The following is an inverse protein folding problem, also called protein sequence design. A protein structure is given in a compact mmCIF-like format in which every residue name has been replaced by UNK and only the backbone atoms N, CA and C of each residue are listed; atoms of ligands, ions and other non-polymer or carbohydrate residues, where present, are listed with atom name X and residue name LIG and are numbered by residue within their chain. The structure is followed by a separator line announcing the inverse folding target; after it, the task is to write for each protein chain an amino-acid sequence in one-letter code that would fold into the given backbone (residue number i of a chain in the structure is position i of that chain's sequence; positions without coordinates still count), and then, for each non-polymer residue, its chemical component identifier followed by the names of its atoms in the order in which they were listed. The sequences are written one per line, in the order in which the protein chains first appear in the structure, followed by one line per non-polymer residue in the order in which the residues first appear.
data_IF_269444047107
#
_entry.id   IF_269444047107
#
_cell.length_a   1.000
_cell.length_b   1.000
_cell.length_c   1.000
_cell.angle_alpha   90.00
_cell.angle_beta   90.00
_cell.angle_gamma   90.00
#
_symmetry.space_group_name_H-M   'P 1'
#
loop_
_entity.id
_entity.type
_entity.pdbx_description
1 polymer ?
#
# COMPACT_ATOMS: atom_id res chain seq x y z
N UNK A 1 25.73 3.32 9.41
CA UNK A 1 25.63 1.91 9.69
C UNK A 1 25.06 0.84 9.39
N UNK A 2 23.84 0.38 8.49
CA UNK A 2 23.37 -0.20 8.06
C UNK A 2 23.62 -0.49 6.75
N UNK A 3 24.27 -2.05 6.47
CA UNK A 3 24.63 -2.69 5.60
C UNK A 3 24.32 -3.84 4.74
N UNK A 4 23.41 -4.40 3.36
CA UNK A 4 23.01 -5.24 3.36
C UNK A 4 23.03 -6.13 2.08
N UNK A 5 23.17 -7.12 1.98
CA UNK A 5 23.80 -7.75 0.83
C UNK A 5 23.30 -9.59 0.75
N UNK A 6 22.73 -9.89 -0.32
CA UNK A 6 22.40 -11.32 -0.66
C UNK A 6 22.59 -11.72 -1.90
N UNK A 7 23.00 -12.87 -2.50
CA UNK A 7 23.30 -13.37 -3.62
C UNK A 7 23.95 -12.11 -4.58
N UNK A 8 25.15 -11.29 -3.84
CA UNK A 8 25.47 -9.86 -4.97
C UNK A 8 24.28 -8.69 -5.20
N UNK A 9 23.22 -8.86 -4.26
CA UNK A 9 22.23 -8.04 -4.54
C UNK A 9 21.90 -7.09 -3.21
N UNK A 10 21.92 -5.79 -3.27
CA UNK A 10 22.05 -4.82 -4.46
C UNK A 10 23.99 -5.01 -4.40
N UNK A 11 24.24 -4.20 -5.57
CA UNK A 11 25.74 -4.42 -5.41
C UNK A 11 26.16 -3.30 -5.01
N UNK A 12 25.94 -2.23 -4.51
CA UNK A 12 26.47 -1.89 -3.82
C UNK A 12 26.16 -2.02 -2.17
N UNK A 13 26.36 -2.22 -1.14
CA UNK A 13 26.01 -3.18 -0.15
C UNK A 13 24.79 -2.07 1.03
N UNK A 14 25.21 -0.80 0.38
CA UNK A 14 24.54 0.64 1.14
C UNK A 14 23.53 1.03 0.06
N UNK A 15 22.96 -0.13 -0.48
CA UNK A 15 21.61 0.61 -1.70
C UNK A 15 22.02 1.37 -2.61
N UNK A 16 20.80 1.84 -3.02
CA UNK A 16 21.14 3.12 -4.41
C UNK A 16 20.84 4.72 -3.86
N UNK A 17 22.38 5.11 -4.68
CA UNK A 17 22.08 6.39 -3.73
C UNK A 17 21.11 7.24 -3.93
N UNK A 18 21.28 8.16 -2.91
CA UNK A 18 19.98 9.17 -2.57
C UNK A 18 20.49 10.50 -2.31
N UNK A 19 19.57 11.46 -2.42
CA UNK A 19 20.12 13.03 -1.52
C UNK A 19 19.62 13.48 -0.14
N UNK A 20 19.99 13.40 0.97
CA UNK A 20 19.57 13.49 2.16
C UNK A 20 18.34 14.78 2.13
N UNK A 21 17.27 14.39 2.34
CA UNK A 21 16.04 15.90 1.88
C UNK A 21 15.24 15.25 3.63
N UNK A 22 15.88 15.04 4.22
CA UNK A 22 14.78 15.06 5.82
C UNK A 22 13.85 13.56 5.61
N UNK A 23 14.18 12.89 4.62
CA UNK A 23 13.10 10.97 4.79
C UNK A 23 14.24 10.05 5.21
N UNK A 24 13.29 8.94 5.37
CA UNK A 24 13.67 8.17 6.30
C UNK A 24 14.15 7.14 5.36
N UNK A 25 15.71 6.73 4.96
CA UNK A 25 16.21 5.64 3.90
C UNK A 25 15.65 3.96 4.36
N UNK A 26 14.97 4.06 3.52
CA UNK A 26 14.33 2.34 3.63
C UNK A 26 15.29 0.90 2.68
N UNK A 27 15.34 0.23 2.67
CA UNK A 27 16.35 -0.72 1.99
C UNK A 27 14.88 -1.85 1.25
N UNK A 28 14.26 -1.96 1.83
CA UNK A 28 13.04 -3.22 1.85
C UNK A 28 12.24 -2.70 1.62
N UNK A 29 10.67 -2.98 0.78
CA UNK A 29 9.01 -3.20 0.88
C UNK A 29 8.92 -3.44 1.89
N UNK A 30 7.46 -3.16 2.23
CA UNK A 30 6.68 -4.30 2.73
C UNK A 30 6.51 -5.38 2.08
N UNK A 31 6.70 -5.84 1.07
CA UNK A 31 6.96 -7.05 0.32
C UNK A 31 8.26 -7.72 0.37
N UNK A 32 9.33 -7.40 1.51
CA UNK A 32 10.33 -8.01 1.64
C UNK A 32 11.44 -7.59 0.31
N UNK A 33 11.19 -7.14 -1.29
CA UNK A 33 11.34 -6.49 -1.85
C UNK A 33 12.76 -5.51 -2.28
N UNK A 34 13.50 -5.53 -2.20
CA UNK A 34 14.81 -3.97 -2.24
C UNK A 34 13.69 -3.21 -3.63
N UNK A 35 14.15 -1.97 -2.67
CA UNK A 35 13.57 -0.24 -3.05
C UNK A 35 14.64 -0.46 -4.80
N UNK A 36 14.02 0.34 -5.34
CA UNK A 36 14.44 0.95 -6.70
C UNK A 36 15.02 3.01 -6.27
N UNK A 37 13.84 3.03 -5.67
CA UNK A 37 14.59 4.82 -4.93
C UNK A 37 14.75 4.60 -3.36
N UNK A 38 15.10 4.92 -2.87
CA UNK A 38 15.58 4.82 -1.21
C UNK A 38 14.90 5.28 0.06
N UNK A 39 13.83 6.19 -1.01
CA UNK A 39 12.61 6.72 0.31
C UNK A 39 11.49 6.36 -0.10
N UNK A 40 10.99 5.31 0.33
CA UNK A 40 9.76 4.30 0.10
C UNK A 40 8.48 5.61 0.88
N UNK A 41 7.76 6.25 -0.03
CA UNK A 41 7.02 7.67 0.17
C UNK A 41 5.28 6.51 1.35
N UNK A 42 4.91 5.46 1.06
CA UNK A 42 4.05 4.79 1.91
C UNK A 42 4.79 4.37 3.64
N UNK A 43 6.07 4.43 3.71
CA UNK A 43 6.47 4.39 4.90
C UNK A 43 6.91 5.41 5.62
N UNK A 44 7.05 6.50 4.74
CA UNK A 44 7.59 7.83 5.93
C UNK A 44 6.29 8.05 5.93
N UNK A 45 5.01 8.43 5.26
CA UNK A 45 4.00 8.82 5.89
C UNK A 45 3.68 7.38 6.68
N UNK A 46 3.68 6.73 6.94
CA UNK A 46 3.31 5.74 8.34
C UNK A 46 4.26 5.89 9.62
N UNK A 47 5.17 6.43 8.66
CA UNK A 47 6.36 6.81 10.17
C UNK A 47 6.18 8.28 10.85
N UNK A 48 5.78 8.84 9.98
CA UNK A 48 5.17 10.39 10.30
C UNK A 48 3.86 10.13 11.34
N UNK A 49 3.05 9.31 10.97
CA UNK A 49 1.86 9.29 11.44
C UNK A 49 1.93 8.53 13.10
N UNK A 50 3.11 6.88 13.11
CA UNK A 50 3.35 6.87 14.40
C UNK A 50 3.86 8.11 15.13
N UNK A 51 4.84 8.64 14.69
CA UNK A 51 6.04 9.46 15.58
C UNK A 51 4.72 10.44 16.24
N UNK A 52 3.88 11.19 15.44
CA UNK A 52 3.12 11.66 16.02
C UNK A 52 1.93 11.24 16.85
N UNK A 53 1.78 9.60 17.08
CA UNK A 53 1.16 9.28 18.24
C UNK A 53 2.13 8.89 19.32
N UNK A 54 3.49 8.72 19.43
CA UNK A 54 4.05 8.72 20.24
C UNK A 54 4.55 10.25 21.20
N UNK A 55 4.57 10.88 20.15
CA UNK A 55 3.95 12.84 20.29
C UNK A 55 3.10 13.03 21.38
N UNK A 56 2.04 12.18 21.14
CA UNK A 56 0.92 13.00 21.51
C UNK A 56 0.82 12.06 23.04
N UNK A 57 0.93 10.66 22.89
CA UNK A 57 1.46 10.10 24.04
C UNK A 57 2.41 10.33 25.24
N UNK A 58 3.57 11.11 24.90
CA UNK A 58 4.83 11.50 25.32
C UNK A 58 4.14 12.90 26.31
N UNK A 59 3.41 13.59 25.53
CA UNK A 59 2.66 14.91 25.80
C UNK A 59 1.71 14.64 27.10
N UNK A 60 0.94 13.27 26.53
CA UNK A 60 0.04 13.47 28.01
C UNK A 60 0.89 12.23 28.96
N UNK A 61 1.83 12.01 28.80
CA UNK A 61 2.17 11.32 30.42
C UNK A 61 3.72 11.90 30.84
N UNK A 62 4.22 12.97 29.72
CA UNK A 62 5.58 13.95 30.73
C UNK A 62 4.77 15.37 30.48
N UNK A 63 4.49 15.93 29.54
CA UNK A 63 3.91 17.33 29.56
C UNK A 63 4.85 17.64 28.58
N UNK A 64 5.84 17.56 27.75
CA UNK A 64 6.95 17.70 26.80
C UNK A 64 6.19 18.08 25.60
N UNK A 65 6.58 19.09 25.07
CA UNK A 65 5.90 19.66 24.11
C UNK A 65 6.76 19.45 22.55
N UNK A 66 7.10 18.98 21.66
CA UNK A 66 7.43 18.17 20.67
C UNK A 66 6.96 18.66 18.90
N UNK A 67 8.19 19.48 18.06
CA UNK A 67 7.83 19.66 17.23
C UNK A 67 7.39 18.28 16.18
N UNK A 68 6.20 18.76 14.83
CA UNK A 68 6.15 18.10 14.22
C UNK A 68 7.12 18.07 12.94
N UNK A 69 7.49 16.88 12.13
CA UNK A 69 8.14 17.08 10.91
C UNK A 69 7.40 17.02 10.11
N UNK A 70 7.06 17.50 8.50
CA UNK A 70 6.44 18.24 7.34
C UNK A 70 7.25 17.01 6.62
N UNK A 71 6.00 16.01 5.44
CA UNK A 71 6.55 15.45 4.55
C UNK A 71 6.43 16.24 3.47
N UNK A 72 7.36 17.00 3.11
CA UNK A 72 7.40 17.77 1.80
C UNK A 72 8.35 17.23 0.97
N UNK A 73 8.10 17.17 -0.41
CA UNK A 73 8.69 16.44 -1.38
C UNK A 73 8.18 15.17 -2.21
N UNK A 74 7.39 15.08 -1.79
CA UNK A 74 6.86 13.38 -2.09
C UNK A 74 5.60 13.28 -2.96
N UNK A 75 5.10 14.53 -3.71
CA UNK A 75 4.35 14.57 -4.81
C UNK A 75 5.19 15.35 -5.94
N UNK A 76 4.44 14.21 -7.47
CA UNK A 76 4.86 14.26 -8.39
C UNK A 76 3.70 14.95 -9.61
N UNK A 77 3.69 15.94 -10.45
CA UNK A 77 2.91 15.71 -11.76
C UNK A 77 2.70 14.72 -12.36
N UNK A 78 1.53 13.54 -12.42
CA UNK A 78 1.10 13.15 -13.88
C UNK A 78 0.86 13.55 -14.92
N UNK A 79 0.56 13.54 -15.52
CA UNK A 79 -0.33 14.64 -17.26
C UNK A 79 -1.35 14.07 -17.33
N UNK A 80 -2.28 12.57 -16.80
CA UNK A 80 -3.08 12.16 -16.74
C UNK A 80 -3.85 12.32 -15.20
N UNK A 81 -3.20 12.53 -14.31
CA UNK A 81 -4.05 12.43 -13.11
C UNK A 81 -3.92 13.13 -11.98
N UNK A 82 -3.12 14.38 -12.57
CA UNK A 82 -2.78 15.85 -12.07
C UNK A 82 -1.98 15.24 -10.67
N UNK A 83 -1.88 16.23 -9.57
CA UNK A 83 -0.72 15.82 -8.71
C UNK A 83 -1.05 14.49 -8.14
N UNK A 84 -0.14 13.52 -7.94
CA UNK A 84 -0.33 12.21 -7.57
C UNK A 84 0.88 12.02 -6.29
N UNK A 85 1.09 11.28 -5.36
CA UNK A 85 2.42 10.35 -5.00
C UNK A 85 3.36 9.85 -5.29
N UNK A 86 4.43 9.94 -5.92
CA UNK A 86 5.07 9.03 -6.21
C UNK A 86 5.05 7.70 -4.56
N UNK A 87 5.52 6.35 -5.19
CA UNK A 87 5.71 5.26 -4.68
C UNK A 87 7.47 5.46 -3.58
N UNK A 88 8.26 5.90 -4.54
CA UNK A 88 9.49 5.91 -4.09
C UNK A 88 10.12 7.36 -4.78
N UNK A 89 10.96 7.67 -4.18
CA UNK A 89 12.00 9.01 -4.67
C UNK A 89 13.61 8.63 -3.75
N UNK A 90 14.09 9.42 -4.82
CA UNK A 90 16.01 9.37 -4.44
C UNK A 90 16.59 10.78 -3.97
N UNK A 91 15.27 11.87 -3.96
CA UNK A 91 15.79 13.19 -3.21
C UNK A 91 16.27 13.91 -4.11
N UNK A 92 16.95 13.25 -5.47
CA UNK A 92 17.70 13.85 -6.25
C UNK A 92 16.88 13.82 -7.90
N UNK A 93 15.26 14.79 -7.69
CA UNK A 93 14.27 14.33 -8.41
C UNK A 93 14.07 12.74 -9.18
N UNK A 94 14.36 12.01 -9.27
CA UNK A 94 13.57 10.97 -9.89
C UNK A 94 12.67 10.16 -9.10
N UNK A 95 11.55 9.66 -9.41
CA UNK A 95 10.73 8.97 -8.76
C UNK A 95 9.97 7.94 -9.37
N UNK A 96 9.52 6.74 -8.83
CA UNK A 96 8.62 5.64 -8.80
C UNK A 96 7.58 5.86 -9.21
N UNK A 97 6.47 6.01 -10.46
CA UNK A 97 4.94 6.29 -10.02
C UNK A 97 4.87 4.59 -10.46
N UNK A 98 4.17 3.88 -8.92
CA UNK A 98 3.59 2.80 -8.84
C UNK A 98 3.25 2.76 -7.73
N UNK A 99 2.42 1.64 -7.35
CA UNK A 99 2.06 0.84 -5.76
C UNK A 99 2.33 -0.33 -5.82
N UNK A 100 2.57 -0.82 -5.02
CA UNK A 100 2.71 -2.35 -4.38
C UNK A 100 1.26 -2.90 -3.63
N UNK A 101 1.35 -4.32 -3.01
CA UNK A 101 -0.12 -4.81 -2.80
C UNK A 101 0.06 -4.82 -1.15
N UNK A 102 1.69 -4.80 -0.74
CA UNK A 102 1.78 -4.95 0.82
C UNK A 102 1.53 -3.41 1.51
N UNK A 103 1.29 -3.74 2.93
CA UNK A 103 0.27 -2.65 3.30
C UNK A 103 2.21 -2.14 4.26
N UNK A 104 2.18 -1.07 4.47
CA UNK A 104 1.98 0.56 3.88
C UNK A 104 2.34 0.68 2.43
N UNK A 105 1.21 0.92 1.54
CA UNK A 105 0.73 1.02 0.65
C UNK A 105 0.43 2.10 0.41
N UNK A 106 0.48 3.34 -0.91
CA UNK A 106 -0.16 4.12 -1.20
C UNK A 106 -1.33 4.53 -1.43
N UNK A 107 -2.26 3.18 -1.74
CA UNK A 107 -3.76 2.59 -1.56
C UNK A 107 -4.29 2.56 0.15
N UNK A 108 -3.54 2.46 0.57
CA UNK A 108 -3.90 1.84 2.33
C UNK A 108 -3.76 3.54 3.28
N UNK A 109 -3.04 4.55 2.60
CA UNK A 109 -2.93 5.89 3.42
C UNK A 109 -3.87 6.26 4.28
N UNK A 110 -5.26 6.00 3.93
CA UNK A 110 -6.18 7.20 4.81
C UNK A 110 -6.39 5.37 5.91
N UNK A 111 -6.34 4.34 5.57
CA UNK A 111 -6.28 3.07 6.85
C UNK A 111 -5.32 3.46 7.67
N UNK A 112 -3.95 3.80 6.97
CA UNK A 112 -2.85 3.32 8.34
C UNK A 112 -2.81 4.61 9.10
N UNK A 113 -3.09 5.92 8.67
CA UNK A 113 -2.60 7.32 8.91
C UNK A 113 -4.48 8.18 8.51
N UNK A 114 -5.20 7.77 9.16
CA UNK A 114 -6.69 8.39 8.79
C UNK A 114 -6.75 9.75 9.49
N UNK A 115 -5.72 10.48 10.30
CA UNK A 115 -6.24 11.73 10.74
C UNK A 115 -5.20 12.85 10.12
N UNK A 116 -3.71 12.19 9.12
CA UNK A 116 -3.25 12.62 8.29
C UNK A 116 -3.87 12.86 6.68
N UNK A 117 -4.40 11.77 6.84
CA UNK A 117 -4.22 11.36 4.72
C UNK A 117 -6.22 10.93 5.12
N UNK A 118 -6.94 12.05 4.53
CA UNK A 118 -8.91 11.44 4.56
C UNK A 118 -9.06 10.84 2.93
N UNK A 119 -10.00 10.22 3.22
CA UNK A 119 -10.53 9.89 1.72
C UNK A 119 -10.90 10.61 0.97
N UNK A 120 -11.22 12.09 0.97
CA UNK A 120 -11.34 13.69 -0.08
C UNK A 120 -10.21 13.93 -0.72
N UNK A 121 -8.78 13.49 0.48
CA UNK A 121 -8.03 14.27 0.13
C UNK A 121 -7.58 14.58 -1.82
N UNK A 122 -7.33 15.22 -2.16
CA UNK A 122 -7.59 15.52 -3.54
C UNK A 122 -6.16 15.00 -4.27
N UNK A 123 -5.03 14.74 -3.67
CA UNK A 123 -3.80 14.25 -4.42
C UNK A 123 -3.85 12.80 -3.96
N UNK A 124 -4.76 12.30 -2.76
CA UNK A 124 -4.75 10.94 -2.45
C UNK A 124 -5.73 10.48 -2.85
N UNK A 125 -6.88 10.95 -3.85
CA UNK A 125 -7.95 10.54 -4.81
C UNK A 125 -7.33 10.72 -6.55
N UNK A 126 -6.35 11.48 -6.40
CA UNK A 126 -5.83 11.41 -8.12
C UNK A 126 -4.75 10.40 -7.60
N UNK A 127 -4.51 9.88 -6.90
CA UNK A 127 -3.03 8.52 -6.68
C UNK A 127 -3.83 7.16 -7.07
N UNK A 128 -4.82 7.63 -5.84
CA UNK A 128 -5.88 6.50 -6.09
C UNK A 128 -6.42 5.72 -7.49
N UNK A 129 -6.45 6.62 -8.12
CA UNK A 129 -7.60 7.11 -10.00
C UNK A 129 -5.85 6.15 -11.15
N UNK A 130 -4.71 6.70 -10.25
CA UNK A 130 -3.52 5.74 -10.93
C UNK A 130 -3.21 4.82 -10.53
N UNK A 131 -3.39 4.64 -9.11
CA UNK A 131 -3.24 2.91 -9.00
C UNK A 131 -4.43 1.88 -9.54
N UNK A 132 -5.13 2.29 -9.62
CA UNK A 132 -6.25 1.02 -9.40
C UNK A 132 -6.80 1.77 -11.65
N UNK A 133 -5.59 1.52 -12.29
CA UNK A 133 -5.90 1.83 -13.67
C UNK A 133 -4.30 1.12 -14.58
N UNK A 134 -4.68 0.56 -15.33
CA UNK A 134 -3.04 0.34 -16.28
C UNK A 134 -2.05 1.47 -16.18
N UNK A 135 -2.35 2.07 -15.85
CA UNK A 135 -0.52 3.02 -15.84
C UNK A 135 0.44 2.97 -14.84
N UNK A 136 -0.60 2.09 -13.66
CA UNK A 136 0.32 1.65 -12.40
C UNK A 136 0.87 0.02 -13.12
N UNK A 137 2.11 -0.09 -13.53
CA UNK A 137 2.24 -1.56 -14.06
C UNK A 137 2.43 -2.84 -12.91
N UNK A 138 1.65 -2.36 -11.94
CA UNK A 138 1.46 -3.74 -11.21
C UNK A 138 0.10 -3.60 -10.82
N UNK A 139 -0.72 -2.98 -11.98
CA UNK A 139 -2.39 -3.11 -11.97
C UNK A 139 -2.19 -4.15 -12.59
N UNK A 140 -3.13 -5.42 -12.49
CA UNK A 140 -3.73 -6.33 -13.55
C UNK A 140 -5.28 -6.38 -12.90
N UNK A 141 -5.81 -6.63 -14.86
CA UNK A 141 -6.77 -6.99 -14.80
C UNK A 141 -7.41 -8.25 -15.74
N UNK A 142 -7.74 -9.49 -14.82
CA UNK A 142 -8.08 -10.40 -15.77
C UNK A 142 -9.33 -10.67 -16.03
N UNK A 143 -10.07 -12.08 -16.08
CA UNK A 143 -11.52 -12.27 -16.45
C UNK A 143 -12.22 -12.43 -15.51
N UNK A 144 -11.51 -12.63 -13.78
CA UNK A 144 -11.82 -13.19 -12.42
C UNK A 144 -11.84 -12.01 -11.37
N UNK A 145 -10.46 -11.55 -11.88
CA UNK A 145 -9.85 -10.37 -10.34
C UNK A 145 -9.15 -9.11 -11.30
N UNK A 146 -9.76 -7.85 -10.71
CA UNK A 146 -8.65 -6.81 -11.11
C UNK A 146 -8.18 -6.40 -9.82
N UNK A 147 -6.82 -5.82 -10.00
CA UNK A 147 -6.03 -5.20 -8.46
C UNK A 147 -4.46 -5.10 -8.73
N UNK A 148 -4.02 -4.65 -7.45
CA UNK A 148 -2.85 -4.55 -7.38
C UNK A 148 -1.47 -5.79 -7.26
N UNK A 149 -0.68 -6.41 -7.85
CA UNK A 149 0.11 -6.98 -7.55
C UNK A 149 1.92 -6.47 -6.78
N UNK A 150 2.38 -6.60 -7.32
CA UNK A 150 3.75 -6.29 -7.17
C UNK A 150 4.94 -7.39 -7.88
N UNK A 151 6.15 -7.01 -7.88
CA UNK A 151 7.40 -7.46 -8.33
C UNK A 151 7.83 -8.75 -7.54
N UNK A 152 7.27 -9.24 -6.25
CA UNK A 152 7.52 -10.05 -5.32
C UNK A 152 6.73 -11.59 -6.14
N UNK A 153 5.86 -11.56 -6.32
CA UNK A 153 5.53 -12.36 -7.30
C UNK A 153 5.31 -12.72 -8.61
N UNK A 154 5.48 -11.32 -9.22
CA UNK A 154 5.13 -10.57 -10.59
C UNK A 154 3.98 -10.81 -11.44
N UNK A 155 4.28 -10.62 -12.87
CA UNK A 155 3.06 -10.30 -13.47
C UNK A 155 1.61 -11.53 -13.32
N UNK A 156 0.37 -10.68 -13.86
CA UNK A 156 -0.95 -11.40 -13.49
C UNK A 156 -1.20 -11.71 -12.35
N UNK A 157 -0.37 -12.03 -11.21
CA UNK A 157 -0.70 -11.98 -9.85
C UNK A 157 -1.45 -10.78 -9.03
N UNK A 158 -2.67 -10.82 -8.60
CA UNK A 158 -3.34 -9.64 -7.96
C UNK A 158 -3.51 -10.76 -6.65
N UNK A 159 -2.99 -9.67 -5.52
CA UNK A 159 -2.53 -9.74 -4.03
C UNK A 159 -4.44 -9.45 -3.43
N UNK A 160 -4.86 -10.33 -2.66
CA UNK A 160 -6.16 -10.15 -1.73
C UNK A 160 -5.97 -8.74 -0.94
N UNK A 161 -4.90 -8.51 -0.33
CA UNK A 161 -4.70 -7.68 0.35
C UNK A 161 -4.85 -5.90 -0.15
N UNK A 162 -4.44 -5.79 -1.62
CA UNK A 162 -4.43 -4.56 -2.50
C UNK A 162 -6.60 -4.55 -2.28
N UNK A 163 -7.04 -5.76 -2.72
CA UNK A 163 -8.21 -5.71 -3.24
C UNK A 163 -8.83 -5.45 -1.56
N UNK A 164 -8.53 -5.84 -0.63
CA UNK A 164 -9.04 -5.59 0.66
C UNK A 164 -9.03 -3.71 1.00
N UNK A 165 -7.63 -3.63 1.00
CA UNK A 165 -7.16 -1.95 0.73
C UNK A 165 -8.51 -1.03 0.15
N UNK A 166 -8.75 -1.23 -1.71
CA UNK A 166 -9.64 -1.07 -2.21
C UNK A 166 -10.62 -0.95 -1.38
N UNK A 167 -11.67 -1.50 -0.86
CA UNK A 167 -12.57 -1.89 -0.24
C UNK A 167 -12.63 -1.03 0.98
N UNK A 168 -11.44 -1.23 1.98
CA UNK A 168 -11.33 -0.33 3.35
C UNK A 168 -11.41 1.32 3.45
N UNK A 169 -10.92 1.39 1.78
CA UNK A 169 -10.52 2.54 1.74
C UNK A 169 -11.41 3.30 0.62
N UNK A 170 -12.80 2.82 0.34
CA UNK A 170 -13.47 3.10 -0.66
C UNK A 170 -15.00 4.25 0.27
N UNK A 171 -15.31 4.94 -0.30
CA UNK A 171 -16.52 5.61 -0.17
C UNK A 171 -18.00 5.09 -1.27
N UNK A 172 -17.70 4.04 -1.95
CA UNK A 172 -18.71 3.79 -2.82
C UNK A 172 -18.85 2.11 -2.55
N UNK A 173 -20.01 2.23 -2.86
CA UNK A 173 -20.78 0.57 -2.19
C UNK A 173 -20.62 -0.11 -3.35
N UNK A 174 -20.95 0.50 -4.44
CA UNK A 174 -20.46 -0.84 -5.87
C UNK A 174 -18.96 -1.07 -6.13
N UNK A 175 -17.88 -0.19 -5.43
CA UNK A 175 -16.63 -0.75 -5.47
C UNK A 175 -16.47 -1.43 -3.97
N UNK A 176 -16.93 -1.34 -3.05
CA UNK A 176 -17.09 -2.15 -2.29
C UNK A 176 -17.46 -3.49 -2.41
N UNK A 177 -18.66 -3.60 -3.10
CA UNK A 177 -19.50 -4.91 -3.47
C UNK A 177 -18.44 -5.59 -4.57
N UNK A 178 -18.00 -4.91 -5.48
CA UNK A 178 -17.03 -5.50 -6.45
C UNK A 178 -15.54 -6.24 -5.48
N UNK A 179 -15.10 -5.45 -4.61
CA UNK A 179 -14.11 -6.04 -3.84
C UNK A 179 -14.98 -7.31 -3.27
N UNK A 180 -16.20 -7.33 -2.52
CA UNK A 180 -16.07 -8.58 -1.63
C UNK A 180 -15.91 -9.87 -2.93
N UNK A 181 -16.95 -9.44 -3.84
CA UNK A 181 -16.95 -10.20 -4.83
C UNK A 181 -15.77 -10.77 -5.48
N UNK A 182 -15.37 -9.79 -5.68
CA UNK A 182 -13.34 -10.67 -5.82
C UNK A 182 -12.63 -11.26 -5.01
N UNK A 183 -13.00 -10.81 -4.01
CA UNK A 183 -12.15 -11.83 -2.46
C UNK A 183 -12.68 -13.34 -2.27
N UNK A 184 -14.08 -13.59 -2.50
CA UNK A 184 -14.99 -14.68 -2.78
C UNK A 184 -14.50 -15.35 -4.04
N UNK A 185 -14.24 -14.50 -4.90
CA UNK A 185 -13.98 -15.96 -6.43
C UNK A 185 -12.34 -15.71 -6.30
N UNK A 186 -11.71 -15.30 -5.23
CA UNK A 186 -10.42 -15.87 -5.48
C UNK A 186 -9.57 -17.00 -4.61
N UNK A 187 -10.50 -17.33 -3.42
CA UNK A 187 -10.20 -18.44 -2.32
C UNK A 187 -10.31 -19.68 -2.80
N UNK A 188 -10.23 -19.82 -4.08
CA UNK A 188 -10.09 -21.43 -4.67
C UNK A 188 -10.85 -22.61 -3.99
N UNK A 189 -11.95 -22.40 -3.31
CA UNK A 189 -12.91 -23.92 -2.39
C UNK A 189 -11.93 -23.52 -0.93
N UNK A 190 -10.86 -22.42 -1.04
CA UNK A 190 -10.07 -23.12 0.72
C UNK A 190 -10.80 -22.42 1.92
N UNK A 191 -11.32 -21.16 1.30
CA UNK A 191 -11.90 -20.64 2.46
C UNK A 191 -11.37 -19.39 3.15
N UNK A 192 -10.07 -19.45 2.45
CA UNK A 192 -8.74 -18.36 2.86
C UNK A 192 -8.27 -17.18 2.05
N UNK A 193 -7.96 -16.41 2.40
CA UNK A 193 -7.24 -15.45 1.57
C UNK A 193 -5.77 -16.14 1.81
N UNK A 194 -5.38 -16.00 0.15
CA UNK A 194 -4.00 -16.43 -0.05
C UNK A 194 -3.13 -15.21 -0.37
N UNK A 195 -2.21 -15.11 -0.76
CA UNK A 195 -0.98 -13.67 -1.01
C UNK A 195 -1.02 -13.03 -2.17
N UNK A 196 -1.19 -14.38 -3.37
CA UNK A 196 -1.22 -13.46 -4.61
C UNK A 196 -2.51 -14.67 -5.17
N UNK A 197 -3.29 -14.31 -6.34
CA UNK A 197 -4.19 -15.34 -6.83
C UNK A 197 -3.65 -14.81 -8.63
N UNK A 198 -3.60 -15.73 -9.56
CA UNK A 198 -3.83 -15.40 -11.10
C UNK A 198 -5.11 -14.78 -11.32
N UNK A 199 -5.20 -13.56 -11.86
CA UNK A 199 -6.56 -12.67 -12.35
C UNK A 199 -7.65 -13.46 -13.54
N UNK A 200 -7.22 -14.78 -13.86
CA UNK A 200 -7.64 -15.59 -14.42
C UNK A 200 -8.24 -16.85 -14.30
N UNK A 201 -7.63 -17.25 -13.07
CA UNK A 201 -7.36 -18.60 -12.89
C UNK A 201 -7.23 -18.59 -10.90
N UNK A 202 -8.39 -18.91 -10.44
CA UNK A 202 -8.15 -18.60 -8.57
C UNK A 202 -7.42 -19.69 -8.14
N UNK A 203 -7.19 -20.76 -8.97
CA UNK A 203 -6.63 -22.10 -8.55
C UNK A 203 -5.19 -22.22 -8.74
N UNK A 204 -4.65 -21.25 -9.41
CA UNK A 204 -3.23 -20.17 -9.00
C UNK A 204 -3.24 -19.66 -8.29
N UNK A 205 -2.36 -19.98 -7.15
CA UNK A 205 -2.12 -18.68 -5.94
C UNK A 205 -0.88 -18.64 -5.24
N UNK A 206 -0.41 -18.30 -4.34
CA UNK A 206 0.60 -18.47 -3.54
C UNK A 206 0.29 -18.04 -1.69
N UNK A 207 0.74 -19.16 -1.29
CA UNK A 207 0.47 -19.19 0.14
C UNK A 207 -0.81 -19.36 0.59
N UNK A 208 -1.38 -20.63 0.82
CA UNK A 208 -2.29 -21.15 1.22
C UNK A 208 -2.73 -21.03 2.56
N UNK A 209 -1.74 -20.07 3.81
CA UNK A 209 -2.04 -19.62 4.76
C UNK A 209 -1.30 -18.73 4.83
N UNK A 210 -2.08 -17.79 4.61
CA UNK A 210 -1.53 -16.37 5.31
C UNK A 210 -2.44 -15.61 6.39
N UNK A 211 -2.19 -15.43 7.44
CA UNK A 211 -2.72 -15.18 8.33
C UNK A 211 -2.96 -13.94 8.46
N UNK A 212 -1.84 -13.11 7.96
CA UNK A 212 -2.23 -11.16 8.11
C UNK A 212 -3.27 -10.98 7.10
N UNK A 213 -3.15 -11.67 5.41
CA UNK A 213 -4.29 -11.32 4.58
C UNK A 213 -6.04 -11.87 5.39
N UNK A 214 -5.52 -13.00 5.91
CA UNK A 214 -7.11 -13.59 6.97
C UNK A 214 -6.81 -12.37 7.73
N UNK A 215 -6.61 -11.84 8.40
CA UNK A 215 -7.05 -10.82 9.17
C UNK A 215 -7.53 -9.56 8.98
N UNK A 216 -6.96 -8.92 8.24
CA UNK A 216 -7.29 -8.08 7.43
C UNK A 216 -8.43 -8.14 6.61
N UNK A 217 -9.14 -9.23 6.19
CA UNK A 217 -10.19 -9.89 5.55
C UNK A 217 -11.22 -9.54 6.73
N UNK A 218 -11.39 -10.53 7.59
CA UNK A 218 -11.69 -10.70 9.18
C UNK A 218 -12.30 -8.80 9.45
N UNK A 219 -11.51 -7.96 9.61
CA UNK A 219 -11.36 -6.73 9.68
C UNK A 219 -12.38 -6.01 8.82
N UNK A 220 -11.97 -6.26 7.25
CA UNK A 220 -12.70 -5.63 6.47
C UNK A 220 -14.65 -6.05 6.87
N UNK A 221 -14.81 -7.52 6.64
CA UNK A 221 -16.12 -7.64 7.39
C UNK A 221 -16.65 -7.13 8.55
N UNK A 222 -15.82 -7.35 9.60
CA UNK A 222 -16.11 -6.37 10.46
C UNK A 222 -16.23 -5.01 10.55
N UNK A 223 -16.12 -4.24 10.08
CA UNK A 223 -16.19 -2.66 9.73
C UNK A 223 -17.47 -2.76 8.91
N UNK A 224 -17.66 -3.49 7.78
CA UNK A 224 -18.97 -3.47 6.71
C UNK A 224 -20.26 -3.79 7.98
N UNK A 225 -19.91 -4.74 8.24
CA UNK A 225 -20.91 -5.38 9.47
C UNK A 225 -21.05 -4.24 10.24
N UNK A 226 -20.73 -3.33 10.75
CA UNK A 226 -20.38 -2.15 11.57
C UNK A 226 -21.44 -1.05 10.97
N UNK A 227 -20.86 -0.95 9.72
CA UNK A 227 -21.38 0.83 9.20
C UNK A 227 -21.98 0.71 7.72
N UNK A 228 -21.81 -0.68 7.18
CA UNK A 228 -22.30 -0.91 5.98
C UNK A 228 -23.29 -2.36 6.16
N UNK A 229 -24.39 -2.85 7.11
CA UNK A 229 -24.80 -4.25 6.91
C UNK A 229 -24.99 -4.78 5.80
N UNK A 230 -26.07 -4.05 4.77
CA UNK A 230 -27.14 -4.17 4.13
C UNK A 230 -25.94 -4.36 2.81
N UNK A 231 -24.43 -3.94 2.85
CA UNK A 231 -23.91 -4.65 1.82
C UNK A 231 -23.19 -6.49 1.99
N UNK A 232 -23.57 -6.84 3.23
CA UNK A 232 -23.09 -8.53 3.17
C UNK A 232 -24.17 -9.10 3.13
N UNK A 233 -25.79 -8.34 2.92
CA UNK A 233 -26.66 -9.80 2.40
C UNK A 233 -26.69 -10.25 0.69
#
# INVERSE_FOLDING_TARGET
PYTYQRQGYPRDPRGYPARPNGLIHSFFRPSDDLQIYPYLVPSQFFAHHTLKLLLDLRRVLFNVDSDERTLNSVTVKHDKYGLIYAYEIDGMGRSLLMDDANVPSLLSLPYLCPNDISLNHSIYLNTRMFILSKDNPWFFKGTILEGVGGPHVGFGMVWPLAIIMRGMTSTNDDEIRLCLKMLEKSHANTGFMHESVDMNNPIQFTRPWFAWANSLFGEFIWKLYREKPYLLD
#
